data_IF_027000263212
#
_entry.id   IF_027000263212
#
_cell.length_a   1.000
_cell.length_b   1.000
_cell.length_c   1.000
_cell.angle_alpha   90.00
_cell.angle_beta   90.00
_cell.angle_gamma   90.00
#
_symmetry.space_group_name_H-M   'P 1'
#
loop_
_entity.id
_entity.type
_entity.pdbx_description
1 polymer ?
#
# COMPACT_ATOMS: atom_id res chain seq x y z
N UNK A 1 -32.60 16.03 -18.85
CA UNK A 1 -32.53 14.71 -19.52
C UNK A 1 -31.07 13.75 -20.12
N UNK A 2 -30.34 14.69 -19.33
CA UNK A 2 -28.86 14.17 -20.13
C UNK A 2 -27.78 13.33 -19.35
N UNK A 3 -28.71 13.28 -18.13
CA UNK A 3 -27.70 12.08 -16.80
C UNK A 3 -27.76 10.75 -16.78
N UNK A 4 -28.95 10.35 -18.11
CA UNK A 4 -28.94 8.77 -17.93
C UNK A 4 -28.55 8.39 -19.07
N UNK A 5 -27.67 8.96 -19.88
CA UNK A 5 -27.12 8.51 -20.93
C UNK A 5 -25.74 7.50 -20.72
N UNK A 6 -25.22 8.38 -19.35
CA UNK A 6 -24.05 7.88 -18.61
C UNK A 6 -23.77 6.68 -17.98
N UNK A 7 -24.88 6.20 -17.75
CA UNK A 7 -24.90 5.07 -16.17
C UNK A 7 -25.40 3.81 -17.37
N UNK A 8 -26.29 4.15 -18.52
CA UNK A 8 -26.17 2.81 -19.19
C UNK A 8 -25.00 2.62 -20.45
N UNK A 9 -24.43 3.42 -20.67
CA UNK A 9 -23.30 3.03 -21.57
C UNK A 9 -22.07 2.30 -20.95
N UNK A 10 -21.81 2.51 -19.52
CA UNK A 10 -20.48 1.91 -19.01
C UNK A 10 -21.11 0.49 -18.04
N UNK A 11 -22.29 0.46 -18.04
CA UNK A 11 -22.74 -1.14 -17.62
C UNK A 11 -23.30 -1.88 -18.94
N UNK A 12 -23.02 -1.69 -20.21
CA UNK A 12 -23.88 -2.56 -21.25
C UNK A 12 -22.91 -2.50 -22.28
N UNK A 13 -22.06 -1.61 -22.49
CA UNK A 13 -20.86 -1.18 -23.71
C UNK A 13 -19.64 -2.31 -23.49
N UNK A 14 -19.51 -2.64 -22.43
CA UNK A 14 -18.37 -3.76 -22.43
C UNK A 14 -18.94 -5.47 -22.76
N UNK A 15 -19.78 -5.23 -22.55
CA UNK A 15 -20.72 -6.56 -22.81
C UNK A 15 -20.93 -7.30 -24.36
N UNK A 16 -21.00 -6.32 -25.08
CA UNK A 16 -21.35 -6.45 -26.30
C UNK A 16 -20.51 -6.00 -27.37
N UNK A 17 -19.02 -5.34 -27.21
CA UNK A 17 -18.40 -4.91 -28.16
C UNK A 17 -17.12 -5.81 -28.51
N UNK A 18 -17.35 -7.39 -28.53
CA UNK A 18 -16.48 -8.41 -28.31
C UNK A 18 -16.10 -8.72 -29.45
N UNK A 19 -16.58 -8.30 -30.48
CA UNK A 19 -15.94 -9.36 -32.01
C UNK A 19 -15.27 -8.66 -32.82
N UNK A 20 -13.70 -8.83 -32.22
CA UNK A 20 -12.54 -8.91 -33.28
C UNK A 20 -11.45 -8.11 -32.66
N UNK A 21 -10.67 -9.17 -32.26
CA UNK A 21 -8.98 -9.31 -32.21
C UNK A 21 -8.59 -10.69 -31.36
N UNK A 22 -8.77 -11.51 -31.40
CA UNK A 22 -7.70 -12.84 -30.64
C UNK A 22 -6.76 -12.05 -30.39
N UNK A 23 -6.39 -11.35 -29.65
CA UNK A 23 -5.13 -11.19 -28.69
C UNK A 23 -4.90 -11.71 -27.75
N UNK A 24 -3.55 -12.52 -28.05
CA UNK A 24 -3.12 -13.75 -26.91
C UNK A 24 -3.01 -12.94 -25.47
N UNK A 25 -4.31 -13.71 -24.99
CA UNK A 25 -4.03 -12.89 -23.63
C UNK A 25 -2.57 -13.39 -22.85
N UNK A 26 -1.83 -12.56 -22.55
CA UNK A 26 -0.27 -12.84 -21.63
C UNK A 26 -0.92 -13.24 -19.90
N UNK A 27 -0.16 -14.25 -20.02
CA UNK A 27 -0.60 -14.87 -18.28
C UNK A 27 0.31 -13.70 -17.71
N UNK A 28 -0.54 -13.32 -16.53
CA UNK A 28 -0.03 -12.36 -15.35
C UNK A 28 0.25 -13.57 -14.51
N UNK A 29 1.29 -13.04 -13.38
CA UNK A 29 1.49 -13.80 -12.29
C UNK A 29 0.64 -13.00 -11.26
N UNK A 30 0.83 -13.46 -10.05
CA UNK A 30 0.09 -13.79 -8.95
C UNK A 30 0.71 -12.10 -8.58
N UNK A 31 -0.09 -11.45 -7.90
CA UNK A 31 0.21 -10.09 -7.22
C UNK A 31 0.70 -10.63 -5.31
N UNK A 32 1.73 -9.96 -5.10
CA UNK A 32 2.17 -10.12 -3.85
C UNK A 32 1.60 -8.84 -2.61
N UNK A 33 1.64 -9.11 -1.68
CA UNK A 33 1.04 -8.38 -0.54
C UNK A 33 1.80 -8.23 0.83
N UNK A 34 2.72 -7.17 1.03
CA UNK A 34 3.26 -6.80 1.70
C UNK A 34 2.75 -5.63 2.64
N UNK A 35 2.94 -5.70 4.13
CA UNK A 35 2.95 -4.75 4.83
C UNK A 35 3.87 -4.18 5.26
N UNK A 36 4.32 -2.55 5.42
CA UNK A 36 5.37 -1.67 5.95
C UNK A 36 5.36 -1.12 7.07
N UNK A 37 5.75 -0.67 7.89
CA UNK A 37 5.52 0.07 9.20
C UNK A 37 6.67 0.98 8.62
N UNK A 38 6.29 2.08 8.87
CA UNK A 38 6.27 3.59 8.84
C UNK A 38 6.29 3.97 10.09
N UNK A 39 7.76 4.65 10.72
CA UNK A 39 7.96 5.88 11.71
C UNK A 39 7.24 7.15 11.43
N UNK A 40 6.90 8.20 11.74
CA UNK A 40 6.14 9.61 11.98
C UNK A 40 7.15 10.08 10.74
N UNK A 41 8.75 10.27 11.09
CA UNK A 41 9.94 10.58 10.39
C UNK A 41 9.93 9.93 9.40
N UNK A 42 9.56 9.41 8.94
CA UNK A 42 9.79 8.52 7.63
C UNK A 42 8.57 8.88 6.82
N UNK A 43 7.30 9.20 7.40
CA UNK A 43 6.01 9.81 6.39
C UNK A 43 6.22 11.07 6.29
N UNK A 44 7.13 11.97 6.85
CA UNK A 44 7.23 13.31 6.94
C UNK A 44 8.17 13.28 5.81
N UNK A 45 9.40 13.08 6.06
CA UNK A 45 10.19 13.22 5.18
C UNK A 45 10.28 12.47 3.55
N UNK A 46 9.82 10.79 3.53
CA UNK A 46 10.05 10.29 3.23
C UNK A 46 10.90 9.33 2.85
N UNK A 47 11.27 7.57 2.28
CA UNK A 47 12.03 6.80 2.77
C UNK A 47 12.28 6.28 1.67
N UNK A 48 13.70 5.44 1.41
CA UNK A 48 13.80 4.23 0.47
C UNK A 48 13.92 3.28 1.55
N UNK A 49 12.97 2.54 1.16
CA UNK A 49 13.62 1.11 1.64
C UNK A 49 13.77 -0.20 1.26
N UNK A 50 14.79 -0.49 1.42
CA UNK A 50 14.70 -2.64 1.02
C UNK A 50 14.55 -3.47 1.61
N UNK A 51 13.45 -3.91 1.25
CA UNK A 51 12.56 -4.91 1.36
C UNK A 51 12.90 -6.41 0.80
N UNK A 52 13.39 -7.16 1.58
CA UNK A 52 13.59 -8.89 1.21
C UNK A 52 11.99 -9.31 1.17
N UNK A 53 11.39 -9.89 -0.04
CA UNK A 53 10.63 -10.59 -0.49
C UNK A 53 10.50 -11.97 -0.96
N UNK A 54 9.47 -13.13 -0.52
CA UNK A 54 9.69 -14.09 -0.73
C UNK A 54 8.68 -14.09 -1.75
N UNK A 55 9.00 -14.51 -3.64
CA UNK A 55 8.51 -14.82 -4.45
C UNK A 55 8.73 -16.05 -5.07
N UNK A 56 7.69 -16.27 -5.84
CA UNK A 56 7.80 -17.84 -6.64
C UNK A 56 8.11 -17.25 -8.07
N UNK A 57 9.56 -17.68 -8.62
CA UNK A 57 10.10 -17.22 -10.08
C UNK A 57 10.19 -18.77 -10.87
N UNK A 58 9.61 -18.51 -12.00
CA UNK A 58 9.79 -19.12 -13.18
C UNK A 58 11.31 -19.78 -12.74
N UNK A 59 11.67 -21.29 -12.58
CA UNK A 59 12.88 -22.19 -12.72
C UNK A 59 13.53 -21.74 -14.20
N UNK A 60 15.02 -21.02 -14.33
CA UNK A 60 15.21 -20.91 -15.40
C UNK A 60 16.00 -22.67 -15.82
N UNK A 61 15.99 -23.58 -15.41
CA UNK A 61 16.49 -24.87 -15.73
C UNK A 61 14.61 -25.93 -16.13
N UNK A 62 13.71 -25.14 -16.09
CA UNK A 62 12.58 -25.60 -16.44
C UNK A 62 11.97 -25.94 -17.61
N UNK A 63 11.93 -26.79 -18.84
CA UNK A 63 11.46 -26.82 -20.26
C UNK A 63 9.89 -26.93 -19.93
N UNK A 64 9.73 -26.54 -20.98
CA UNK A 64 8.39 -26.26 -21.54
C UNK A 64 7.71 -26.85 -23.03
N UNK A 65 6.62 -27.30 -22.95
CA UNK A 65 6.56 -27.64 -24.62
C UNK A 65 5.22 -27.07 -25.17
N UNK A 66 4.37 -26.36 -25.84
CA UNK A 66 3.40 -26.38 -26.39
C UNK A 66 2.27 -27.46 -25.63
N UNK A 67 1.10 -27.18 -25.13
CA UNK A 67 0.01 -28.03 -24.80
C UNK A 67 -0.60 -28.63 -25.81
N UNK A 68 -0.34 -30.15 -25.84
CA UNK A 68 -1.05 -30.72 -26.97
C UNK A 68 -2.81 -30.84 -26.94
N UNK A 69 -3.35 -30.45 -25.46
CA UNK A 69 -4.81 -30.45 -26.02
C UNK A 69 -5.26 -29.03 -26.13
N UNK A 70 -4.87 -28.09 -26.02
CA UNK A 70 -5.42 -26.57 -26.32
C UNK A 70 -4.37 -26.45 -27.71
N UNK A 71 -2.96 -26.57 -28.11
CA UNK A 71 -2.16 -26.34 -28.75
C UNK A 71 -1.68 -24.56 -28.59
N UNK A 72 -1.80 -24.83 -27.22
CA UNK A 72 -0.94 -23.35 -27.34
C UNK A 72 -2.16 -21.95 -26.59
N UNK A 73 -3.11 -22.28 -26.80
CA UNK A 73 -4.37 -21.39 -26.80
C UNK A 73 -4.78 -21.71 -24.95
N UNK A 74 -4.46 -22.68 -24.62
CA UNK A 74 -4.98 -22.24 -23.16
C UNK A 74 -6.12 -22.41 -22.88
N UNK A 75 -7.24 -22.70 -23.89
CA UNK A 75 -8.28 -23.05 -23.51
C UNK A 75 -8.96 -23.78 -24.51
N UNK A 76 -9.89 -24.98 -24.02
CA UNK A 76 -10.84 -25.85 -25.10
C UNK A 76 -12.31 -25.55 -24.71
N UNK A 77 -12.48 -25.13 -26.31
CA UNK A 77 -13.93 -25.49 -26.70
C UNK A 77 -14.74 -26.33 -26.61
N UNK A 78 -16.35 -26.42 -25.85
CA UNK A 78 -16.60 -27.78 -26.24
C UNK A 78 -17.75 -27.32 -26.95
N UNK A 79 -18.28 -27.93 -27.33
CA UNK A 79 -19.91 -28.36 -28.27
C UNK A 79 -20.99 -28.84 -27.36
N UNK A 80 -21.35 -28.39 -26.94
CA UNK A 80 -22.64 -29.04 -25.94
C UNK A 80 -23.74 -29.19 -27.36
N UNK A 81 -25.03 -30.25 -27.55
CA UNK A 81 -25.86 -29.94 -28.71
C UNK A 81 -27.01 -29.48 -27.10
N UNK A 82 -27.73 -28.52 -27.42
CA UNK A 82 -28.95 -28.63 -26.49
C UNK A 82 -30.54 -28.32 -27.18
N UNK A 83 -31.22 -28.68 -26.46
CA UNK A 83 -32.71 -28.25 -27.11
C UNK A 83 -32.84 -27.12 -28.12
N UNK A 84 -31.96 -25.69 -27.51
CA UNK A 84 -31.90 -24.69 -28.59
C UNK A 84 -31.00 -24.44 -29.52
N UNK A 85 -30.04 -25.53 -29.92
CA UNK A 85 -29.29 -25.72 -30.78
C UNK A 85 -27.92 -26.19 -30.06
N UNK A 86 -26.76 -25.73 -31.26
CA UNK A 86 -25.23 -26.09 -30.72
C UNK A 86 -24.87 -24.87 -29.72
N UNK A 87 -24.39 -25.23 -28.71
CA UNK A 87 -23.74 -24.11 -27.51
C UNK A 87 -22.33 -24.04 -27.85
N UNK A 88 -21.68 -23.78 -28.40
CA UNK A 88 -20.43 -23.66 -28.19
C UNK A 88 -19.88 -22.63 -26.43
N UNK A 89 -19.06 -23.61 -25.52
CA UNK A 89 -18.50 -23.27 -24.12
C UNK A 89 -17.57 -23.49 -24.54
N UNK A 90 -16.34 -22.34 -23.95
CA UNK A 90 -14.75 -22.32 -24.09
C UNK A 90 -14.80 -22.35 -22.34
N UNK A 91 -13.83 -23.28 -21.94
CA UNK A 91 -13.29 -23.50 -20.54
C UNK A 91 -11.81 -23.71 -20.54
N UNK A 92 -11.15 -23.28 -19.32
CA UNK A 92 -9.89 -23.27 -19.19
C UNK A 92 -9.25 -24.77 -19.62
N UNK A 93 -8.16 -24.98 -19.90
CA UNK A 93 -7.81 -26.07 -20.49
C UNK A 93 -7.37 -26.56 -19.16
N UNK A 94 -7.87 -28.51 -19.05
CA UNK A 94 -7.42 -28.97 -17.98
C UNK A 94 -5.99 -29.34 -17.77
N UNK A 95 -5.36 -29.55 -18.94
CA UNK A 95 -3.94 -30.04 -19.01
C UNK A 95 -2.95 -28.96 -18.20
N UNK A 96 -3.03 -27.61 -19.27
CA UNK A 96 -2.32 -26.60 -18.68
C UNK A 96 -2.53 -25.74 -18.07
N UNK A 97 -3.93 -26.00 -17.26
CA UNK A 97 -4.19 -24.74 -16.12
C UNK A 97 -4.62 -23.32 -16.72
N UNK A 98 -4.92 -23.33 -18.17
CA UNK A 98 -4.77 -21.74 -18.77
C UNK A 98 -3.45 -21.26 -19.55
N UNK A 99 -1.99 -21.83 -19.07
CA UNK A 99 -0.49 -21.52 -19.60
C UNK A 99 -0.72 -21.23 -20.84
N UNK A 100 -1.20 -22.43 -21.36
CA UNK A 100 -1.04 -22.81 -22.96
C UNK A 100 0.18 -23.82 -23.08
N UNK A 101 1.33 -24.02 -22.15
CA UNK A 101 2.09 -24.86 -21.91
C UNK A 101 2.30 -25.62 -21.24
N UNK A 102 3.40 -26.93 -21.54
CA UNK A 102 3.36 -27.79 -20.27
C UNK A 102 4.73 -28.02 -19.91
N UNK A 103 5.12 -28.91 -18.61
CA UNK A 103 6.54 -28.86 -18.34
C UNK A 103 7.00 -29.87 -18.56
N UNK A 104 7.69 -30.10 -19.81
CA UNK A 104 8.59 -31.35 -20.09
C UNK A 104 10.14 -31.78 -19.21
N UNK A 105 10.24 -30.71 -18.58
CA UNK A 105 11.20 -31.05 -17.48
C UNK A 105 11.46 -30.13 -16.43
N UNK A 106 11.69 -30.34 -15.27
CA UNK A 106 11.54 -29.62 -13.81
C UNK A 106 13.47 -29.13 -13.82
N UNK A 107 13.21 -28.05 -13.13
CA UNK A 107 14.52 -27.55 -12.95
C UNK A 107 14.95 -28.41 -11.43
N UNK A 108 16.00 -28.06 -10.53
CA UNK A 108 16.08 -28.84 -9.15
C UNK A 108 15.60 -27.58 -8.31
N UNK A 109 14.76 -28.32 -7.70
CA UNK A 109 14.04 -27.97 -6.44
C UNK A 109 12.50 -27.54 -7.14
N UNK A 110 12.23 -27.03 -8.25
CA UNK A 110 11.22 -26.56 -8.51
C UNK A 110 9.76 -27.36 -8.53
N UNK A 111 9.07 -26.90 -7.99
CA UNK A 111 7.35 -27.14 -8.13
C UNK A 111 6.62 -27.95 -9.04
N UNK A 112 5.26 -28.29 -9.05
CA UNK A 112 4.66 -28.95 -10.14
C UNK A 112 5.00 -28.36 -11.34
N UNK A 113 4.70 -26.52 -10.95
CA UNK A 113 4.22 -25.77 -12.27
C UNK A 113 5.70 -25.33 -12.43
N UNK A 114 7.21 -25.95 -12.06
CA UNK A 114 8.13 -25.22 -12.58
C UNK A 114 8.59 -24.00 -11.56
N UNK A 115 8.38 -23.69 -10.42
CA UNK A 115 8.22 -22.41 -10.29
C UNK A 115 9.21 -22.82 -8.64
N UNK A 116 10.08 -21.82 -8.70
CA UNK A 116 11.54 -21.84 -7.34
C UNK A 116 10.49 -21.11 -6.67
N UNK A 117 10.79 -21.26 -5.20
CA UNK A 117 10.59 -19.91 -4.29
C UNK A 117 11.91 -19.22 -3.84
N UNK A 118 12.34 -18.06 -4.33
CA UNK A 118 13.07 -17.14 -4.06
C UNK A 118 13.37 -15.70 -3.53
N UNK A 119 13.83 -15.77 -2.57
CA UNK A 119 13.96 -14.09 -2.09
C UNK A 119 14.96 -12.97 -2.65
N UNK A 120 14.28 -12.38 -3.23
CA UNK A 120 14.68 -11.10 -3.78
C UNK A 120 14.77 -9.78 -3.03
N UNK A 121 15.43 -8.53 -2.76
CA UNK A 121 15.82 -7.41 -2.32
C UNK A 121 14.99 -6.49 -3.41
N UNK A 122 14.21 -6.01 -2.91
CA UNK A 122 13.61 -4.90 -3.42
C UNK A 122 13.39 -3.34 -2.97
N UNK A 123 14.11 -2.35 -3.96
CA UNK A 123 14.20 -0.99 -3.08
C UNK A 123 12.73 -0.55 -3.31
N UNK A 124 12.19 0.17 -2.34
CA UNK A 124 10.95 0.76 -2.79
C UNK A 124 10.58 2.43 -1.74
N UNK A 125 10.73 3.74 -2.87
CA UNK A 125 10.59 4.72 -2.65
C UNK A 125 9.12 5.21 -2.38
N UNK A 126 9.10 5.60 -0.67
CA UNK A 126 7.74 5.59 -0.02
C UNK A 126 7.97 7.34 -0.49
N UNK A 127 6.81 7.91 -1.00
CA UNK A 127 6.77 9.29 -0.76
C UNK A 127 6.43 10.33 0.56
N UNK A 128 6.64 11.24 0.70
CA UNK A 128 6.48 11.68 1.95
C UNK A 128 4.86 12.00 2.15
N UNK A 129 4.16 12.04 2.98
CA UNK A 129 2.92 12.60 3.49
C UNK A 129 2.12 11.11 2.94
N UNK A 130 2.49 10.10 3.08
CA UNK A 130 1.94 8.77 2.90
C UNK A 130 0.57 8.78 4.11
N UNK A 131 -0.45 7.71 3.56
CA UNK A 131 -1.53 7.48 4.84
C UNK A 131 -1.40 6.28 5.29
N UNK A 132 -2.14 6.32 6.65
CA UNK A 132 -1.81 4.42 6.86
C UNK A 132 -2.99 4.04 5.91
N UNK A 133 -2.82 2.61 5.45
CA UNK A 133 -3.71 1.99 4.50
C UNK A 133 -3.53 1.93 3.23
N UNK A 134 -2.90 2.95 3.02
CA UNK A 134 -2.40 3.36 1.48
C UNK A 134 -1.59 2.32 0.82
N UNK A 135 -1.78 1.91 -0.53
CA UNK A 135 -1.18 1.21 -1.31
C UNK A 135 -0.69 1.30 -2.53
N UNK A 136 0.73 1.22 -2.34
CA UNK A 136 1.96 1.12 -3.06
C UNK A 136 2.13 -0.64 -4.10
N UNK A 137 2.47 0.42 -5.27
CA UNK A 137 2.25 -0.56 -6.32
C UNK A 137 3.69 -0.43 -7.16
N UNK A 138 4.24 -1.88 -7.34
CA UNK A 138 5.61 -1.82 -7.72
C UNK A 138 5.51 -3.33 -8.70
N UNK A 139 5.33 -2.82 -10.45
CA UNK A 139 5.40 -3.46 -11.18
C UNK A 139 6.47 -4.35 -11.19
N UNK A 140 6.14 -5.47 -11.80
CA UNK A 140 6.47 -6.45 -12.16
C UNK A 140 7.46 -7.27 -11.01
N UNK A 141 7.84 -7.31 -9.93
CA UNK A 141 7.67 -8.13 -8.66
C UNK A 141 6.87 -8.68 -7.49
N UNK A 142 5.95 -9.17 -7.77
CA UNK A 142 5.30 -10.06 -7.48
C UNK A 142 5.71 -11.35 -8.30
N UNK A 143 4.94 -12.42 -7.81
CA UNK A 143 5.31 -14.00 -8.62
C UNK A 143 5.43 -13.78 -10.20
N UNK A 144 5.50 -14.78 -10.57
CA UNK A 144 6.50 -14.83 -12.37
C UNK A 144 4.47 -15.41 -12.87
N UNK A 145 4.79 -15.54 -13.49
CA UNK A 145 3.44 -16.49 -14.31
C UNK A 145 4.25 -17.25 -14.71
N UNK A 146 3.44 -18.64 -14.53
CA UNK A 146 3.34 -20.33 -14.93
C UNK A 146 3.87 -20.19 -16.25
N UNK A 147 3.44 -19.10 -16.84
CA UNK A 147 4.11 -19.28 -18.46
C UNK A 147 5.25 -18.34 -18.48
N UNK A 148 6.26 -19.27 -19.42
CA UNK A 148 7.60 -18.84 -19.42
C UNK A 148 7.44 -17.30 -20.51
N UNK A 149 5.99 -17.33 -20.91
CA UNK A 149 5.70 -15.88 -21.73
C UNK A 149 4.94 -14.73 -21.06
N UNK A 150 4.83 -15.28 -20.15
CA UNK A 150 3.89 -14.58 -19.27
C UNK A 150 4.70 -13.31 -18.37
N UNK A 151 3.77 -12.83 -18.20
CA UNK A 151 4.14 -11.24 -17.66
C UNK A 151 4.34 -11.36 -15.69
N UNK A 152 5.17 -10.67 -14.96
CA UNK A 152 4.95 -11.17 -13.54
C UNK A 152 3.82 -10.00 -12.81
N UNK A 153 3.44 -10.79 -11.58
CA UNK A 153 2.44 -10.00 -10.89
C UNK A 153 2.87 -9.12 -10.68
N UNK A 154 2.15 -7.62 -9.59
CA UNK A 154 2.93 -6.78 -9.08
C UNK A 154 2.93 -7.43 -7.40
N UNK A 155 3.90 -6.24 -6.76
CA UNK A 155 4.32 -6.36 -5.33
C UNK A 155 3.27 -4.99 -4.84
N UNK A 156 2.49 -5.35 -3.87
CA UNK A 156 1.73 -4.42 -3.61
C UNK A 156 1.78 -4.30 -2.17
N UNK A 157 2.46 -2.90 -1.90
CA UNK A 157 2.87 -2.48 -0.57
C UNK A 157 2.02 -1.91 0.53
N UNK A 158 1.35 -2.25 1.34
CA UNK A 158 0.34 -1.41 2.30
C UNK A 158 1.11 -1.15 3.45
N UNK A 159 0.94 0.52 3.36
CA UNK A 159 1.63 1.04 3.91
C UNK A 159 0.67 1.11 6.05
N UNK A 160 1.53 0.60 6.94
CA UNK A 160 0.79 0.75 8.30
C UNK A 160 1.71 1.71 8.85
N UNK A 161 1.68 2.57 9.52
CA UNK A 161 1.88 3.68 10.81
C UNK A 161 2.16 3.26 11.85
N UNK A 162 3.47 2.98 12.79
CA UNK A 162 3.77 2.95 14.13
C UNK A 162 3.35 4.31 14.88
N UNK A 163 2.70 3.98 15.91
CA UNK A 163 2.40 4.50 16.71
C UNK A 163 4.07 5.38 17.56
N UNK A 164 3.28 6.49 17.54
CA UNK A 164 4.32 7.30 18.22
C UNK A 164 4.09 7.92 19.61
N UNK A 165 4.97 8.05 20.80
CA UNK A 165 4.08 8.25 21.81
C UNK A 165 3.90 9.74 22.40
N UNK A 166 4.69 10.95 21.66
CA UNK A 166 4.64 12.01 21.39
C UNK A 166 3.60 13.03 20.82
N UNK A 167 3.27 12.48 19.41
CA UNK A 167 2.76 13.05 18.77
C UNK A 167 1.24 11.80 18.30
N UNK A 168 0.22 12.39 18.19
CA UNK A 168 -1.04 11.81 17.64
C UNK A 168 -1.32 12.27 16.40
N UNK A 169 -1.71 11.74 15.01
CA UNK A 169 -1.94 12.28 14.09
C UNK A 169 -3.39 12.43 13.75
N UNK A 170 -3.56 13.75 12.68
CA UNK A 170 -4.91 14.11 12.50
C UNK A 170 -4.75 14.01 11.14
N UNK A 171 -4.63 13.33 10.08
CA UNK A 171 -4.52 13.44 8.70
C UNK A 171 -3.49 14.19 8.24
N UNK A 172 -3.12 15.41 7.91
CA UNK A 172 -2.01 16.17 8.04
C UNK A 172 -1.55 17.11 9.23
N UNK A 173 -2.40 16.77 9.85
CA UNK A 173 -2.37 17.77 11.30
C UNK A 173 -1.78 16.50 12.38
N UNK A 174 -0.61 17.19 13.51
CA UNK A 174 -0.37 17.12 14.37
C UNK A 174 -0.80 17.51 15.93
N UNK A 175 -1.28 16.78 16.77
CA UNK A 175 -1.25 16.81 17.92
C UNK A 175 -0.30 16.90 18.95
N UNK A 176 0.06 17.61 19.75
CA UNK A 176 1.39 17.44 20.68
C UNK A 176 0.57 17.66 22.00
N UNK A 177 0.61 17.00 23.21
CA UNK A 177 0.08 17.68 24.42
C UNK A 177 1.61 18.40 25.34
N UNK A 178 1.49 19.47 25.13
CA UNK A 178 2.25 20.05 26.77
C UNK A 178 1.89 20.54 28.05
N UNK A 179 2.53 19.66 28.94
CA UNK A 179 2.74 19.61 30.25
C UNK A 179 3.33 20.81 30.61
N UNK A 180 2.74 21.51 31.28
CA UNK A 180 3.55 22.85 32.32
C UNK A 180 3.00 23.22 33.88
N UNK A 181 3.60 22.99 34.54
CA UNK A 181 2.99 23.74 36.14
C UNK A 181 2.31 24.78 36.10
N UNK A 182 1.56 24.74 37.72
CA UNK A 182 0.99 25.62 37.52
C UNK A 182 1.44 27.52 37.94
N UNK A 183 2.72 26.85 38.03
CA UNK A 183 3.97 28.25 38.43
C UNK A 183 3.90 28.78 37.02
N UNK A 184 4.78 27.99 35.90
CA UNK A 184 5.02 28.20 35.10
C UNK A 184 3.57 29.04 33.77
N UNK A 185 2.58 28.43 34.25
CA UNK A 185 1.37 28.76 34.01
C UNK A 185 0.97 30.38 34.18
N UNK A 186 0.94 30.57 35.32
CA UNK A 186 0.87 31.77 36.04
C UNK A 186 1.96 32.92 35.22
N UNK A 187 3.39 32.82 35.49
CA UNK A 187 4.20 33.38 35.08
C UNK A 187 5.08 33.73 33.69
N UNK A 188 4.03 32.78 32.98
CA UNK A 188 4.76 32.36 31.69
C UNK A 188 5.86 32.40 31.84
N UNK A 189 6.19 31.21 30.25
CA UNK A 189 7.77 30.35 30.07
C UNK A 189 7.68 30.38 28.48
N UNK A 190 8.77 30.12 28.45
CA UNK A 190 9.55 29.81 27.18
C UNK A 190 9.85 27.77 27.16
N UNK A 191 9.13 27.35 26.18
CA UNK A 191 9.30 26.39 26.88
C UNK A 191 10.08 25.73 24.85
N UNK A 192 11.04 24.47 25.28
CA UNK A 192 11.32 23.82 23.81
C UNK A 192 10.15 22.91 23.62
N UNK A 193 10.02 22.72 22.63
CA UNK A 193 8.74 21.76 21.77
C UNK A 193 10.03 20.89 20.27
N UNK A 194 9.60 19.37 20.90
CA UNK A 194 10.11 18.49 19.92
C UNK A 194 9.36 18.89 18.94
N UNK A 195 9.81 18.39 17.31
CA UNK A 195 9.47 18.59 16.04
C UNK A 195 9.71 17.15 15.85
N UNK A 196 8.79 16.91 14.32
CA UNK A 196 9.91 15.87 13.76
C UNK A 196 11.26 16.44 13.26
N UNK A 197 11.09 17.60 12.53
CA UNK A 197 12.79 17.98 12.19
C UNK A 197 12.87 19.20 13.23
N UNK A 198 13.31 18.66 14.03
CA UNK A 198 14.36 19.44 15.22
C UNK A 198 13.36 19.98 16.34
N UNK A 199 13.41 21.39 16.58
CA UNK A 199 12.71 21.91 17.91
C UNK A 199 12.28 22.87 17.96
N UNK A 200 11.43 23.44 18.81
CA UNK A 200 10.85 25.05 18.41
C UNK A 200 10.80 25.43 20.21
N UNK A 201 11.07 26.48 19.84
CA UNK A 201 10.95 27.59 21.41
C UNK A 201 9.59 28.15 21.29
N UNK A 202 8.85 28.26 22.04
CA UNK A 202 7.27 28.86 21.88
C UNK A 202 7.14 29.67 23.73
N UNK A 203 6.88 30.71 23.67
CA UNK A 203 6.28 31.64 24.42
C UNK A 203 5.36 31.74 24.66
N UNK A 204 5.10 30.90 26.19
CA UNK A 204 3.51 30.78 26.48
C UNK A 204 3.52 32.11 27.50
N UNK A 205 2.42 32.94 27.43
CA UNK A 205 1.86 34.44 28.22
C UNK A 205 1.77 34.01 29.46
N UNK A 206 1.84 34.77 30.37
CA UNK A 206 1.57 34.57 31.59
C UNK A 206 -0.08 34.57 31.69
N UNK A 207 -0.61 33.45 32.77
CA UNK A 207 -1.91 33.47 32.92
C UNK A 207 -2.87 32.74 31.86
N UNK A 208 -2.22 31.87 31.50
CA UNK A 208 -2.16 30.67 30.08
C UNK A 208 -3.54 29.61 30.81
N UNK A 209 -4.61 29.45 30.17
CA UNK A 209 -5.47 28.28 30.69
C UNK A 209 -4.97 26.99 30.44
N UNK A 210 -5.08 25.84 30.90
CA UNK A 210 -5.40 24.27 30.28
C UNK A 210 -6.64 24.41 29.53
N UNK A 211 -6.11 23.34 28.33
CA UNK A 211 -7.15 23.46 27.15
C UNK A 211 -6.69 24.07 26.30
N UNK A 212 -5.93 25.49 26.28
CA UNK A 212 -5.83 26.28 25.26
C UNK A 212 -4.52 25.60 24.10
N UNK A 213 -5.31 25.82 22.91
CA UNK A 213 -4.36 25.23 21.63
C UNK A 213 -4.05 26.41 21.28
N UNK A 214 -2.24 25.68 20.98
CA UNK A 214 -1.31 26.62 19.69
C UNK A 214 -1.40 26.40 18.86
N UNK A 215 -1.55 26.70 17.75
CA UNK A 215 -1.32 26.41 16.06
C UNK A 215 0.18 26.52 15.30
N UNK A 216 1.21 26.09 15.61
CA UNK A 216 2.34 25.97 14.53
C UNK A 216 2.22 25.53 13.28
N UNK A 217 2.09 26.41 12.60
CA UNK A 217 1.94 26.55 11.02
C UNK A 217 3.00 25.86 10.45
N UNK A 218 2.52 24.93 9.38
CA UNK A 218 3.44 23.83 8.34
C UNK A 218 4.56 23.70 9.44
N UNK A 219 3.61 22.57 10.26
CA UNK A 219 4.61 21.41 11.85
C UNK A 219 4.58 20.43 11.56
N UNK A 220 3.08 20.15 10.40
CA UNK A 220 2.48 18.86 10.36
C UNK A 220 3.22 17.72 9.27
N UNK A 221 2.75 17.11 8.75
CA UNK A 221 2.86 16.15 7.71
C UNK A 221 2.55 16.81 6.71
N UNK A 222 3.68 16.63 5.44
CA UNK A 222 3.47 17.34 3.78
C UNK A 222 1.93 16.56 3.33
N UNK A 223 1.57 17.04 2.77
CA UNK A 223 0.47 16.91 1.42
C UNK A 223 0.99 15.85 0.47
N UNK A 224 0.59 14.62 0.37
CA UNK A 224 1.22 13.81 -0.24
C UNK A 224 1.16 14.32 -2.47
N UNK A 225 -0.30 14.96 -2.10
CA UNK A 225 -0.40 15.21 -3.93
C UNK A 225 -0.13 16.98 -3.85
N UNK A 226 0.41 17.94 -2.75
CA UNK A 226 0.37 19.11 -2.91
C UNK A 226 1.48 19.76 -2.01
N UNK A 227 1.70 21.46 -1.85
CA UNK A 227 3.17 21.73 -1.45
C UNK A 227 2.54 22.35 -0.22
N UNK A 228 1.33 21.87 0.28
CA UNK A 228 1.25 21.96 1.59
C UNK A 228 1.62 21.38 2.84
N UNK A 229 2.07 22.02 3.81
CA UNK A 229 1.99 21.17 5.07
C UNK A 229 0.94 21.61 5.99
N UNK A 230 0.61 20.58 6.97
CA UNK A 230 -0.25 20.43 8.22
C UNK A 230 0.51 21.57 9.59
N UNK A 231 -0.39 21.57 10.02
CA UNK A 231 0.20 22.17 11.28
C UNK A 231 0.29 21.45 12.48
N UNK A 232 1.14 21.87 13.22
CA UNK A 232 1.53 20.83 14.71
C UNK A 232 0.02 21.63 15.46
N UNK A 233 -0.80 21.09 16.48
CA UNK A 233 -1.84 21.62 17.51
C UNK A 233 -0.96 21.24 18.70
N UNK A 234 -0.53 21.97 19.76
CA UNK A 234 -0.11 21.73 20.74
C UNK A 234 -0.78 22.77 21.64
N UNK A 235 -1.15 21.44 22.55
CA UNK A 235 -2.50 21.59 23.52
C UNK A 235 -1.99 21.87 24.70
N UNK A 236 -2.02 22.80 25.68
CA UNK A 236 -1.49 23.25 26.59
C UNK A 236 -2.43 22.54 28.06
N UNK A 237 -1.38 21.60 28.66
CA UNK A 237 -2.23 21.10 29.68
C UNK A 237 -1.64 21.41 31.26
N UNK A 238 -2.55 21.73 32.14
CA UNK A 238 -1.67 22.27 33.69
C UNK A 238 -1.47 21.06 34.35
N UNK A 239 -0.14 20.58 34.75
CA UNK A 239 0.30 19.27 35.20
C UNK A 239 0.10 20.00 36.89
N UNK A 240 -0.70 19.06 38.00
CA UNK A 240 -0.75 19.39 39.53
C UNK A 240 -0.43 18.28 40.15
N UNK A 241 0.42 18.50 41.31
CA UNK A 241 1.27 17.54 41.62
C UNK A 241 0.13 16.63 42.77
N UNK A 242 0.33 15.43 42.44
CA UNK A 242 -0.54 14.21 43.10
C UNK A 242 -0.30 14.34 44.79
N UNK A 243 1.14 14.57 45.07
CA UNK A 243 1.23 14.75 46.17
C UNK A 243 2.61 15.64 46.67
N UNK A 244 2.08 16.09 47.84
CA UNK A 244 2.87 17.14 48.15
C UNK A 244 3.83 16.89 49.53
N UNK A 245 5.12 17.29 49.43
CA UNK A 245 6.06 17.30 51.11
C UNK A 245 5.59 17.96 51.92
N UNK A 246 5.85 17.78 53.23
CA UNK A 246 5.24 18.89 54.30
C UNK A 246 5.58 20.04 53.87
N UNK A 247 6.86 20.61 53.55
CA UNK A 247 7.32 22.10 53.27
C UNK A 247 6.83 22.78 52.17
N UNK A 248 6.11 21.74 51.26
CA UNK A 248 4.93 22.66 50.15
C UNK A 248 3.34 22.58 50.44
N UNK A 249 3.00 21.88 51.31
CA UNK A 249 1.80 22.22 51.93
C UNK A 249 1.85 23.68 52.76
#
# INVERSE_FOLDING_TARGET
FSQFGDIFGSAFGSSFGGFGGGGQRVSKGSNLRIRVKLTLEEIVNGVEKKIKVKRKTLSPDSKFSTCTTCNGSGQVSRITNTILGRMQSTSICPNCNGAGQSITSRGAGADSNGMLNSEETVSIKIPPGVEEGMQLKVSAKGNDSNNPNGIPGDLLVLIEESNNELFTRDGKHLHYDLYISISEAALGVSKDIHLIDGKVRIKLESGIQSGKTLRLRNKGIPDLNGYSKGDLLVHVNIWTPKTLNKKQK
#
